data_IF_465906523498
#
_entry.id   IF_465906523498
#
_cell.length_a   1.000
_cell.length_b   1.000
_cell.length_c   1.000
_cell.angle_alpha   90.00
_cell.angle_beta   90.00
_cell.angle_gamma   90.00
#
_symmetry.space_group_name_H-M   'P 1'
#
loop_
_entity.id
_entity.type
_entity.pdbx_description
1 polymer ?
#
# COMPACT_ATOMS: atom_id res chain seq x y z
N UNK A 1 -7.25 15.60 -15.45
CA UNK A 1 -7.46 15.52 -14.34
C UNK A 1 -6.69 16.19 -13.67
N UNK A 2 -7.11 17.58 -13.09
CA UNK A 2 -6.15 18.53 -12.19
C UNK A 2 -6.48 17.32 -10.70
N UNK A 3 -5.62 16.52 -10.20
CA UNK A 3 -4.89 16.07 -9.07
C UNK A 3 -5.09 17.76 -7.95
N UNK A 4 -5.66 18.24 -7.20
CA UNK A 4 -5.38 19.46 -6.88
C UNK A 4 -4.54 18.84 -5.33
N UNK A 5 -2.98 19.07 -5.59
CA UNK A 5 -2.09 19.14 -4.86
C UNK A 5 -2.45 19.87 -3.53
N UNK A 6 -1.95 18.75 -2.51
CA UNK A 6 -1.60 19.18 -1.07
C UNK A 6 -0.44 20.11 -1.13
N UNK A 7 -0.70 21.05 -0.10
CA UNK A 7 0.00 22.26 0.02
C UNK A 7 0.50 21.89 1.03
N UNK A 8 0.62 20.86 1.75
CA UNK A 8 0.96 21.03 3.19
C UNK A 8 2.62 20.03 3.30
N UNK A 9 3.46 20.35 4.26
CA UNK A 9 4.20 19.56 4.16
C UNK A 9 3.93 18.19 5.11
N UNK A 10 4.52 17.18 4.42
CA UNK A 10 4.16 15.68 4.99
C UNK A 10 4.95 14.95 5.34
N UNK A 11 4.99 14.47 6.82
CA UNK A 11 5.64 14.01 7.49
C UNK A 11 5.23 12.26 6.95
N UNK A 12 6.25 11.00 6.80
CA UNK A 12 6.16 9.75 6.76
C UNK A 12 6.37 9.33 7.95
N UNK A 13 6.25 8.76 8.96
CA UNK A 13 6.16 8.42 10.22
C UNK A 13 6.26 6.74 10.23
N UNK A 14 7.39 5.50 10.79
CA UNK A 14 6.84 4.48 10.87
C UNK A 14 6.60 4.22 12.42
N UNK A 15 6.88 5.14 13.66
CA UNK A 15 5.97 4.77 14.77
C UNK A 15 4.90 5.12 14.88
N UNK A 16 3.44 4.57 14.58
CA UNK A 16 2.38 5.10 15.11
C UNK A 16 1.86 5.16 16.48
N UNK A 17 2.83 5.20 17.26
CA UNK A 17 2.54 5.24 19.01
C UNK A 17 2.76 6.60 19.43
N UNK A 18 3.41 7.50 18.43
CA UNK A 18 3.85 8.84 18.21
C UNK A 18 2.43 9.99 17.79
N UNK A 19 1.45 9.04 17.43
CA UNK A 19 0.77 9.99 17.05
C UNK A 19 -0.70 9.53 17.37
N UNK A 20 -1.90 10.96 17.36
CA UNK A 20 -2.87 10.51 17.85
C UNK A 20 -4.04 9.47 16.79
N UNK A 21 -4.46 8.12 17.07
CA UNK A 21 -4.80 7.20 16.35
C UNK A 21 -6.43 7.67 16.53
N UNK A 22 -6.95 7.70 18.11
CA UNK A 22 -8.24 7.78 18.19
C UNK A 22 -8.97 9.01 17.34
N UNK A 23 -8.78 9.77 16.85
CA UNK A 23 -9.22 10.86 16.00
C UNK A 23 -9.18 10.18 14.58
N UNK A 24 -8.76 9.10 13.91
CA UNK A 24 -8.82 8.95 12.83
C UNK A 24 -10.37 8.02 12.19
N UNK A 25 -10.51 8.95 11.13
CA UNK A 25 -11.54 8.14 10.19
C UNK A 25 -11.32 7.75 8.82
N UNK A 26 -11.76 6.83 8.29
CA UNK A 26 -11.57 7.02 6.66
C UNK A 26 -12.73 6.77 6.11
N UNK A 27 -14.13 6.36 7.27
CA UNK A 27 -15.27 6.27 6.36
C UNK A 27 -15.18 4.32 6.20
N UNK A 28 -13.97 3.87 6.62
CA UNK A 28 -14.13 2.18 6.54
C UNK A 28 -13.95 1.70 7.96
N UNK A 29 -14.59 1.26 8.82
CA UNK A 29 -14.39 0.57 10.82
C UNK A 29 -13.77 0.09 10.76
N UNK A 30 -13.22 -0.82 9.72
CA UNK A 30 -12.40 -2.03 9.89
C UNK A 30 -10.76 -1.48 9.39
N UNK A 31 -10.63 0.11 9.02
CA UNK A 31 -9.17 0.06 8.74
C UNK A 31 -9.22 1.21 9.75
N UNK A 32 -9.90 1.84 10.23
CA UNK A 32 -10.46 3.06 11.41
C UNK A 32 -9.78 1.77 12.61
N UNK A 33 -10.56 0.72 12.96
CA UNK A 33 -10.27 -0.17 14.14
C UNK A 33 -8.69 -0.84 13.86
N UNK A 34 -8.34 -1.02 13.09
CA UNK A 34 -6.79 -2.01 12.35
C UNK A 34 -5.85 -0.55 13.26
N UNK A 35 -6.05 0.45 12.80
CA UNK A 35 -4.92 1.68 12.88
C UNK A 35 -5.05 1.61 14.90
N UNK A 36 -5.98 1.78 15.18
CA UNK A 36 -6.10 2.09 16.58
C UNK A 36 -5.91 0.72 17.50
N UNK A 37 -6.20 -0.52 17.34
CA UNK A 37 -5.90 -1.85 17.96
C UNK A 37 -5.26 -2.88 17.83
N UNK A 38 -4.83 -2.81 16.48
CA UNK A 38 -3.75 -4.15 15.62
C UNK A 38 -2.38 -3.58 15.47
N UNK A 39 -2.15 -1.97 15.04
CA UNK A 39 -1.36 -1.55 14.22
C UNK A 39 0.11 -1.93 14.72
N UNK A 40 -0.03 -1.50 15.93
CA UNK A 40 1.12 -1.52 17.02
C UNK A 40 1.32 -2.96 17.28
N UNK A 41 0.53 -3.99 17.21
CA UNK A 41 1.38 -5.00 17.84
C UNK A 41 1.85 -6.01 16.63
N UNK A 42 0.91 -5.74 15.01
CA UNK A 42 1.61 -6.13 14.00
C UNK A 42 3.36 -5.93 13.32
N UNK A 43 3.14 -4.81 13.92
CA UNK A 43 4.88 -4.05 14.03
C UNK A 43 5.57 -4.51 14.70
N UNK A 44 5.59 -4.86 16.24
CA UNK A 44 6.32 -5.73 16.85
C UNK A 44 6.19 -6.56 16.96
N UNK A 45 5.32 -7.29 16.02
CA UNK A 45 5.49 -8.98 15.75
C UNK A 45 6.16 -8.88 14.75
N UNK A 46 6.33 -8.19 14.05
CA UNK A 46 6.97 -8.58 12.67
C UNK A 46 6.01 -8.18 11.25
N UNK A 47 4.69 -8.70 11.85
CA UNK A 47 3.71 -8.89 10.59
C UNK A 47 3.43 -7.98 9.72
N UNK A 48 3.60 -6.67 9.63
CA UNK A 48 4.01 -5.70 8.91
C UNK A 48 4.51 -4.25 9.19
N UNK A 49 5.10 -3.66 8.12
CA UNK A 49 5.35 -2.16 8.78
C UNK A 49 4.21 -1.43 8.30
N UNK A 50 3.84 -0.20 9.35
CA UNK A 50 3.06 0.22 9.02
C UNK A 50 3.53 1.62 9.23
N UNK A 51 3.21 2.80 8.37
CA UNK A 51 3.76 3.96 7.80
C UNK A 51 2.21 4.54 7.98
N UNK A 52 2.38 6.36 8.93
CA UNK A 52 1.37 6.79 8.87
C UNK A 52 2.00 8.16 8.03
N UNK A 53 1.36 8.84 7.79
CA UNK A 53 1.38 10.16 7.05
C UNK A 53 0.61 11.25 8.20
N UNK A 54 1.06 12.40 8.25
CA UNK A 54 1.09 13.42 8.95
C UNK A 54 1.23 14.79 8.58
N UNK A 55 1.08 16.07 8.97
CA UNK A 55 1.53 17.29 8.74
C UNK A 55 2.49 17.03 9.53
N UNK A 56 3.86 18.09 8.77
CA UNK A 56 5.56 18.18 9.72
C UNK A 56 5.16 18.76 11.25
N UNK A 57 4.29 19.38 10.99
CA UNK A 57 4.00 19.85 12.61
C UNK A 57 2.87 19.38 13.44
N UNK A 58 2.20 18.32 13.16
CA UNK A 58 1.11 17.70 13.92
C UNK A 58 1.14 16.09 13.77
N UNK A 59 0.07 16.02 15.73
CA UNK A 59 0.52 14.54 15.23
C UNK A 59 -1.10 13.87 14.73
N UNK A 60 -2.05 14.85 13.86
CA UNK A 60 -2.97 14.52 13.18
C UNK A 60 -2.84 13.23 11.93
N UNK A 61 -3.01 12.32 12.09
CA UNK A 61 -2.71 11.43 11.36
C UNK A 61 -4.04 11.51 10.16
N UNK A 62 -3.20 11.56 8.73
CA UNK A 62 -3.99 12.21 7.45
C UNK A 62 -4.40 10.84 6.50
N UNK A 63 -3.33 9.45 7.02
CA UNK A 63 -4.02 8.66 6.28
C UNK A 63 -2.70 7.65 6.81
N UNK A 64 -2.60 6.55 6.48
CA UNK A 64 -1.74 5.19 6.75
C UNK A 64 -1.70 3.98 5.44
N UNK A 65 -0.88 3.84 5.74
CA UNK A 65 -0.64 2.41 5.28
C UNK A 65 0.32 1.14 5.58
N UNK A 66 0.10 -0.23 5.34
CA UNK A 66 0.97 -1.16 5.77
C UNK A 66 1.63 -1.73 4.77
N UNK A 67 3.01 -2.55 5.17
CA UNK A 67 3.85 -2.99 3.83
C UNK A 67 4.10 -4.28 4.80
N UNK A 68 4.32 -5.28 3.80
CA UNK A 68 4.52 -7.14 4.41
C UNK A 68 5.30 -7.72 3.57
N UNK A 69 6.06 -8.82 3.74
CA UNK A 69 6.35 -9.77 2.91
C UNK A 69 5.34 -10.22 2.57
N UNK A 70 5.27 -10.90 0.99
CA UNK A 70 4.67 -11.61 0.59
C UNK A 70 4.88 -12.67 -0.40
N UNK A 71 4.36 -13.64 -0.31
CA UNK A 71 4.63 -14.53 -1.86
C UNK A 71 3.21 -15.10 -2.40
N UNK A 72 3.23 -15.34 -4.02
CA UNK A 72 2.24 -15.92 -4.76
C UNK A 72 2.51 -17.04 -5.58
N UNK A 73 1.58 -17.55 -6.04
CA UNK A 73 1.97 -19.05 -6.66
C UNK A 73 2.03 -18.14 -8.20
N UNK A 74 3.13 -19.11 -8.46
CA UNK A 74 3.82 -19.09 -9.57
C UNK A 74 2.11 -19.20 -11.09
N UNK A 75 1.62 -19.77 -10.74
CA UNK A 75 0.56 -20.51 -11.33
C UNK A 75 -0.68 -19.19 -11.30
N UNK A 76 -0.54 -18.51 -10.42
CA UNK A 76 -1.78 -17.24 -10.11
C UNK A 76 -1.22 -16.41 -11.28
N UNK A 77 -0.06 -16.23 -11.91
CA UNK A 77 0.56 -15.35 -12.74
C UNK A 77 -0.27 -15.61 -13.97
N UNK A 78 -0.77 -14.67 -14.83
CA UNK A 78 -0.59 -14.98 -16.49
C UNK A 78 0.70 -15.21 -17.04
N UNK A 79 0.23 -16.15 -18.25
CA UNK A 79 1.16 -17.05 -18.60
C UNK A 79 2.30 -16.70 -19.79
N UNK A 80 1.75 -15.48 -20.05
CA UNK A 80 2.85 -14.14 -21.03
C UNK A 80 4.32 -13.47 -19.71
N UNK A 81 3.76 -13.79 -18.42
CA UNK A 81 4.36 -13.54 -17.20
C UNK A 81 5.40 -14.48 -16.72
N UNK A 82 4.99 -15.39 -16.45
CA UNK A 82 5.14 -16.65 -15.76
C UNK A 82 6.09 -17.38 -16.99
N UNK A 83 6.00 -17.03 -17.83
CA UNK A 83 6.98 -18.07 -18.85
C UNK A 83 8.13 -17.05 -18.38
N UNK A 84 8.40 -15.93 -18.29
CA UNK A 84 9.77 -15.23 -18.32
C UNK A 84 10.04 -15.11 -16.66
N UNK A 85 9.30 -16.00 -15.68
CA UNK A 85 10.28 -15.84 -14.61
C UNK A 85 10.48 -17.83 -14.05
N UNK A 86 11.51 -17.58 -13.13
CA UNK A 86 12.21 -19.05 -12.41
C UNK A 86 11.10 -19.77 -12.22
N UNK A 87 11.34 -20.81 -12.30
CA UNK A 87 10.42 -22.14 -12.11
C UNK A 87 10.47 -22.57 -11.01
N UNK A 88 10.70 -21.31 -9.66
CA UNK A 88 10.58 -21.69 -8.45
C UNK A 88 9.11 -21.99 -8.01
N UNK A 89 7.84 -22.43 -7.85
CA UNK A 89 6.50 -22.57 -7.78
C UNK A 89 6.43 -21.50 -7.01
N UNK A 90 6.83 -20.50 -6.13
CA UNK A 90 6.47 -19.44 -5.34
C UNK A 90 7.22 -18.04 -6.00
N UNK A 91 6.59 -17.46 -6.16
CA UNK A 91 7.19 -15.71 -6.63
C UNK A 91 7.00 -14.86 -5.27
N UNK A 92 8.27 -13.99 -5.01
CA UNK A 92 8.55 -13.45 -3.82
C UNK A 92 7.62 -12.18 -4.07
N UNK A 93 7.18 -10.87 -3.14
CA UNK A 93 6.25 -10.38 -3.02
C UNK A 93 6.46 -9.12 -2.26
N UNK A 94 5.52 -8.16 -2.11
CA UNK A 94 5.87 -7.08 -1.12
C UNK A 94 3.95 -6.85 -1.23
N UNK A 95 3.45 -6.94 -0.03
CA UNK A 95 2.32 -6.57 0.06
C UNK A 95 1.79 -5.12 0.61
N UNK A 96 1.27 -4.38 0.14
CA UNK A 96 0.15 -3.63 0.37
C UNK A 96 -0.96 -3.76 1.19
N UNK A 97 -0.56 -3.92 2.41
CA UNK A 97 -2.47 -4.60 2.59
C UNK A 97 -3.17 -3.91 2.99
N UNK A 98 -2.69 -2.60 3.42
CA UNK A 98 -3.78 -1.89 3.76
C UNK A 98 -3.11 -0.17 3.66
N UNK A 99 -4.30 0.45 2.65
CA UNK A 99 -3.81 1.75 2.64
C UNK A 99 -5.61 2.53 2.84
N UNK A 100 -5.35 3.80 4.02
CA UNK A 100 -6.30 4.42 4.06
C UNK A 100 -6.12 5.73 4.04
N UNK A 101 -7.04 6.75 4.11
CA UNK A 101 -6.79 8.66 3.90
C UNK A 101 -8.21 8.90 4.58
N UNK A 102 -7.99 9.80 5.68
CA UNK A 102 -8.64 10.44 6.08
C UNK A 102 -9.84 11.09 6.06
N UNK A 103 -11.10 10.98 6.23
CA UNK A 103 -11.79 11.09 4.90
C UNK A 103 -12.14 12.65 4.92
N UNK A 104 -11.66 14.05 5.67
CA UNK A 104 -11.57 15.18 5.36
C UNK A 104 -10.34 15.28 4.23
N UNK A 105 -9.64 14.13 4.24
CA UNK A 105 -8.09 14.49 3.45
C UNK A 105 -8.66 13.59 2.06
N UNK A 106 -9.63 12.91 1.92
CA UNK A 106 -9.92 12.28 0.55
C UNK A 106 -9.95 13.04 -0.75
N UNK A 107 -9.84 12.52 -1.53
CA UNK A 107 -9.70 13.52 -3.08
C UNK A 107 -8.70 14.20 -3.22
N UNK A 108 -7.45 14.30 -2.52
CA UNK A 108 -6.76 15.60 -2.14
C UNK A 108 -5.12 14.71 -3.42
N UNK A 109 -5.17 14.22 -3.56
CA UNK A 109 -4.21 13.01 -3.94
C UNK A 109 -3.22 12.69 -2.66
N UNK A 110 -3.81 12.29 -1.23
CA UNK A 110 -3.17 11.50 -0.71
C UNK A 110 -2.91 10.48 -0.57
N UNK A 111 -3.86 9.55 -1.39
CA UNK A 111 -3.90 8.30 -1.49
C UNK A 111 -2.86 7.97 -2.58
N UNK A 112 -2.57 8.45 -3.47
CA UNK A 112 -1.69 8.52 -4.62
C UNK A 112 -0.17 8.90 -4.28
N UNK A 113 0.07 9.56 -2.82
CA UNK A 113 1.06 10.11 -2.29
C UNK A 113 1.14 8.99 -1.17
N UNK A 114 0.69 8.22 -0.83
CA UNK A 114 0.67 6.69 0.20
C UNK A 114 1.55 5.89 -0.87
N UNK A 115 0.88 5.45 -1.70
CA UNK A 115 1.15 4.34 -3.06
C UNK A 115 2.18 4.69 -3.49
N UNK A 116 2.98 5.86 -3.64
CA UNK A 116 3.80 6.36 -4.24
C UNK A 116 5.07 5.92 -3.10
N UNK A 117 5.09 6.81 -2.05
CA UNK A 117 5.73 5.88 -1.02
C UNK A 117 6.12 4.65 -0.71
N UNK A 118 4.88 3.84 -0.70
CA UNK A 118 4.82 2.48 -0.44
C UNK A 118 6.07 1.59 -1.59
N UNK A 119 5.52 2.42 -2.83
CA UNK A 119 6.54 1.95 -3.94
C UNK A 119 8.03 1.94 -3.92
N UNK A 120 8.06 3.15 -3.31
CA UNK A 120 9.61 3.78 -3.17
C UNK A 120 10.28 2.72 -2.07
N UNK A 121 9.53 2.99 -1.01
CA UNK A 121 10.21 2.25 0.17
C UNK A 121 9.93 0.47 -0.29
N UNK A 122 9.20 -0.33 -0.77
CA UNK A 122 9.10 -1.50 -1.54
C UNK A 122 10.71 -1.34 -2.52
N UNK A 123 11.21 -1.02 -3.20
CA UNK A 123 12.04 -0.46 -4.28
C UNK A 123 13.40 -0.39 -3.86
N UNK A 124 13.81 0.47 -2.40
CA UNK A 124 14.71 0.80 -1.37
C UNK A 124 15.32 -0.58 -0.55
N UNK A 125 13.79 -1.68 -0.54
CA UNK A 125 14.39 -3.01 0.49
C UNK A 125 15.78 -3.80 -0.22
N UNK A 126 16.14 -3.66 0.61
CA UNK A 126 17.61 -4.81 0.71
C UNK A 126 16.69 -6.70 0.46
N UNK A 127 15.49 -6.62 1.06
CA UNK A 127 14.84 -8.05 0.36
C UNK A 127 14.58 -7.75 -1.02
N UNK A 128 14.32 -9.07 -1.93
CA UNK A 128 14.49 -9.46 -2.81
C UNK A 128 12.96 -9.41 -3.27
N UNK A 129 12.38 -8.56 -4.44
CA UNK A 129 10.92 -9.30 -4.45
C UNK A 129 10.37 -9.21 -6.06
N UNK A 130 9.51 -9.69 -6.91
CA UNK A 130 9.00 -9.64 -7.82
C UNK A 130 7.67 -8.87 -8.64
N UNK A 131 6.73 -8.88 -7.62
CA UNK A 131 5.63 -8.46 -7.64
C UNK A 131 5.33 -7.38 -6.50
N UNK A 132 4.56 -6.36 -6.91
CA UNK A 132 3.89 -5.36 -5.69
C UNK A 132 2.61 -6.04 -5.77
N UNK A 133 2.29 -6.14 -4.87
CA UNK A 133 0.66 -6.69 -4.27
C UNK A 133 -0.07 -5.68 -3.85
N UNK A 134 -1.16 -5.42 -4.00
CA UNK A 134 -1.91 -4.59 -3.45
C UNK A 134 -3.57 -5.57 -2.79
N UNK A 135 -4.09 -5.83 -1.86
CA UNK A 135 -5.09 -6.35 -1.48
C UNK A 135 -6.37 -4.92 -1.44
N UNK A 136 -6.90 -4.52 -2.67
CA UNK A 136 -8.12 -3.67 -2.70
C UNK A 136 -9.23 -3.79 -1.52
N UNK A 137 -10.06 -3.47 -1.50
CA UNK A 137 -11.18 -3.66 -0.29
C UNK A 137 -12.46 -4.16 -0.84
N UNK A 138 -12.56 -3.26 -1.29
CA UNK A 138 -13.78 -3.07 -3.12
C UNK A 138 -13.36 -2.49 -4.22
N UNK A 139 -14.05 -2.65 -5.31
CA UNK A 139 -13.86 -2.20 -6.53
C UNK A 139 -13.16 -0.85 -6.68
N UNK A 140 -14.26 0.02 -6.12
CA UNK A 140 -13.58 1.47 -5.81
C UNK A 140 -12.13 1.55 -5.70
N UNK A 141 -11.89 0.88 -4.57
CA UNK A 141 -9.99 0.57 -4.75
C UNK A 141 -9.65 -0.10 -5.12
N UNK A 142 -9.90 -1.01 -5.87
CA UNK A 142 -9.10 -1.60 -6.88
C UNK A 142 -8.80 -0.58 -8.39
N UNK A 143 -10.12 0.00 -8.45
CA UNK A 143 -10.36 0.86 -9.73
C UNK A 143 -9.19 2.00 -9.66
N UNK A 144 -9.26 2.40 -8.30
CA UNK A 144 -7.90 3.16 -7.85
C UNK A 144 -6.55 3.00 -8.13
N UNK A 145 -6.07 1.72 -7.55
CA UNK A 145 -4.84 1.07 -7.85
C UNK A 145 -4.82 0.90 -9.60
N UNK A 146 -5.95 0.70 -10.24
CA UNK A 146 -5.33 0.61 -12.06
C UNK A 146 -5.69 1.77 -12.78
N UNK A 147 -5.62 2.96 -11.77
CA UNK A 147 -5.00 4.25 -12.63
C UNK A 147 -3.70 4.48 -12.52
N UNK A 148 -2.63 3.83 -11.44
CA UNK A 148 -1.28 3.39 -11.73
C UNK A 148 -0.82 2.30 -12.35
N UNK A 149 -1.61 1.46 -13.14
CA UNK A 149 -1.26 0.84 -13.92
C UNK A 149 -0.72 -0.70 -13.38
N UNK A 150 -1.52 -1.08 -11.65
CA UNK A 150 -1.74 -2.17 -11.51
C UNK A 150 -2.90 -3.00 -11.78
N UNK A 151 -2.47 -4.53 -12.35
CA UNK A 151 -3.24 -5.37 -13.09
C UNK A 151 -4.25 -6.05 -11.78
N UNK A 152 -5.49 -6.19 -12.20
CA UNK A 152 -6.02 -6.79 -11.17
C UNK A 152 -5.70 -9.10 -11.70
N UNK A 153 -5.89 -9.47 -10.83
CA UNK A 153 -6.00 -11.29 -11.00
C UNK A 153 -7.03 -11.85 -11.89
N UNK A 154 -7.13 -12.94 -12.52
CA UNK A 154 -8.38 -13.40 -13.24
C UNK A 154 -9.37 -13.94 -12.11
N UNK A 155 -8.72 -13.94 -11.13
CA UNK A 155 -9.74 -15.07 -10.47
C UNK A 155 -9.68 -14.47 -8.90
N UNK A 156 -9.12 -13.28 -8.81
CA UNK A 156 -9.62 -11.99 -7.65
C UNK A 156 -9.59 -10.91 -8.54
N UNK A 157 -10.17 -9.98 -8.61
CA UNK A 157 -10.24 -8.93 -8.97
C UNK A 157 -9.78 -7.74 -8.11
N UNK A 158 -10.00 -8.21 -6.68
CA UNK A 158 -9.82 -6.99 -5.90
C UNK A 158 -8.19 -7.23 -5.38
N UNK A 159 -7.33 -8.47 -5.80
CA UNK A 159 -6.14 -8.49 -5.20
C UNK A 159 -4.99 -8.16 -7.10
N UNK A 160 -4.53 -6.61 -6.54
CA UNK A 160 -4.48 -6.16 -7.67
C UNK A 160 -2.58 -6.24 -7.74
N UNK A 161 -1.76 -5.79 -8.73
CA UNK A 161 -0.13 -6.02 -8.71
C UNK A 161 0.50 -5.47 -9.98
N UNK A 162 1.66 -4.96 -9.72
CA UNK A 162 2.42 -4.98 -10.37
C UNK A 162 4.06 -5.27 -10.21
N UNK A 163 4.64 -5.66 -12.12
CA UNK A 163 6.03 -6.13 -11.48
C UNK A 163 6.89 -5.21 -11.08
N UNK A 164 7.92 -5.99 -10.31
CA UNK A 164 9.07 -4.44 -10.24
C UNK A 164 9.95 -4.14 -11.07
N UNK A 165 10.33 -5.09 -12.09
CA UNK A 165 10.30 -4.20 -13.71
C UNK A 165 9.62 -3.20 -13.98
N UNK A 166 8.18 -3.35 -13.98
CA UNK A 166 7.84 -2.01 -14.84
C UNK A 166 7.78 -1.40 -13.96
N UNK A 167 7.72 -1.07 -12.81
CA UNK A 167 7.77 0.20 -11.89
C UNK A 167 8.68 0.78 -11.98
N UNK A 168 10.36 0.34 -12.50
CA UNK A 168 11.25 0.73 -12.27
C UNK A 168 11.54 1.19 -13.91
N UNK A 169 10.56 1.31 -14.63
CA UNK A 169 10.42 1.77 -16.25
C UNK A 169 9.72 2.90 -16.07
N UNK A 170 9.36 3.06 -15.06
CA UNK A 170 8.63 4.42 -15.24
C UNK A 170 8.69 5.57 -14.11
N UNK A 171 9.85 5.72 -13.36
CA UNK A 171 10.62 6.19 -12.46
C UNK A 171 11.56 6.71 -12.88
#
# INVERSE_FOLDING_TARGET
MYVQKFNGDLGFNTDPAVHDRSGFSCGEEALDRYLVTQAGQDMRRGFANVIVVTLSDSATILGYYTLSAASIDLTDLPENLRCKMPRYGQVPAVLLGRLAVAERCQGQGIGALLLADAIKRALRSELAWAIFLVKAKHEQAATFYKRFRLASFAHDQLLVWVTRKDIEKIG
#
